data_IF_369963879847
#
_entry.id   IF_369963879847
#
_cell.length_a   1.000
_cell.length_b   1.000
_cell.length_c   1.000
_cell.angle_alpha   90.00
_cell.angle_beta   90.00
_cell.angle_gamma   90.00
#
_symmetry.space_group_name_H-M   'P 1'
#
loop_
_entity.id
_entity.type
_entity.pdbx_description
1 polymer ?
#
# COMPACT_ATOMS: atom_id res chain seq x y z
N UNK A 1 9.52 -12.17 -0.47
CA UNK A 1 11.03 -11.86 -0.79
C UNK A 1 11.53 -12.00 0.81
N UNK A 2 13.11 -12.99 0.52
CA UNK A 2 13.88 -13.14 1.85
C UNK A 2 13.57 -12.11 2.90
N UNK A 3 13.51 -10.66 2.98
CA UNK A 3 13.44 -9.24 3.61
C UNK A 3 12.55 -8.39 3.09
N UNK A 4 11.44 -7.78 3.58
CA UNK A 4 10.47 -6.68 3.32
C UNK A 4 10.98 -5.67 3.86
N UNK A 5 11.11 -5.03 3.12
CA UNK A 5 11.30 -3.56 3.73
C UNK A 5 10.80 -2.29 3.33
N UNK A 6 10.48 -0.87 3.80
CA UNK A 6 10.04 0.21 3.66
C UNK A 6 9.37 -0.20 2.41
N UNK A 7 10.03 0.32 1.26
CA UNK A 7 9.40 -0.42 -0.04
C UNK A 7 8.64 -0.95 -0.68
N UNK A 8 8.64 -2.44 0.48
CA UNK A 8 7.59 -3.66 0.24
C UNK A 8 6.13 -3.19 1.09
N UNK A 9 6.79 -1.92 1.63
CA UNK A 9 5.59 -2.29 2.73
C UNK A 9 4.74 -0.84 1.76
N UNK A 10 4.85 0.45 1.12
CA UNK A 10 4.47 1.16 0.64
C UNK A 10 3.63 0.02 -1.12
N UNK A 11 3.91 -0.87 -1.30
CA UNK A 11 3.86 -1.77 -2.76
C UNK A 11 2.80 -2.47 -1.88
N UNK A 12 3.22 -3.06 -0.93
CA UNK A 12 1.77 -4.11 -0.43
C UNK A 12 0.73 -2.82 0.02
N UNK A 13 0.47 -1.82 0.32
CA UNK A 13 -0.35 -1.02 0.95
C UNK A 13 -1.30 -0.51 -0.57
N UNK A 14 -0.26 -0.18 -1.65
CA UNK A 14 -0.99 0.19 -2.73
C UNK A 14 -1.85 -0.67 -3.31
N UNK A 15 -1.31 -2.41 -3.41
CA UNK A 15 -1.69 -3.50 -3.78
C UNK A 15 -2.91 -3.93 -2.91
N UNK A 16 -3.13 -3.46 -1.60
CA UNK A 16 -4.17 -3.59 -0.41
C UNK A 16 -5.34 -2.56 -1.19
N UNK A 17 -5.23 -1.29 -1.29
CA UNK A 17 -6.29 -0.21 -1.70
C UNK A 17 -6.94 -0.45 -3.39
N UNK A 18 -5.96 -0.63 -4.28
CA UNK A 18 -6.30 -1.62 -5.40
C UNK A 18 -7.17 -2.67 -5.51
N UNK A 19 -6.96 -3.87 -4.49
CA UNK A 19 -7.53 -4.58 -4.24
C UNK A 19 -9.21 -4.15 -3.30
N UNK A 20 -8.76 -3.60 -2.67
CA UNK A 20 -9.73 -3.06 -2.05
C UNK A 20 -11.40 -2.22 -3.15
N UNK A 21 -10.83 -1.29 -4.45
CA UNK A 21 -11.60 -0.93 -4.68
C UNK A 21 -12.10 -2.05 -5.94
N UNK A 22 -11.10 -2.92 -6.28
CA UNK A 22 -11.41 -4.00 -6.98
C UNK A 22 -12.86 -4.95 -6.36
N UNK A 23 -13.02 -4.92 -4.90
CA UNK A 23 -14.08 -5.60 -4.56
C UNK A 23 -15.04 -4.98 -4.45
N UNK A 24 -15.11 -3.39 -4.69
CA UNK A 24 -16.18 -2.30 -3.87
C UNK A 24 -16.56 -2.54 -5.62
N UNK A 25 -15.93 -2.37 -6.66
CA UNK A 25 -16.79 -2.42 -7.77
C UNK A 25 -17.41 -4.01 -8.35
N UNK A 26 -16.12 -4.99 -7.81
CA UNK A 26 -17.67 -6.31 -8.26
C UNK A 26 -18.66 -6.90 -7.40
N UNK A 27 -18.30 -6.02 -6.03
CA UNK A 27 -20.00 -6.47 -5.95
C UNK A 27 -21.00 -5.43 -5.64
N UNK A 28 -20.85 -3.77 -6.13
CA UNK A 28 -21.99 -3.04 -6.79
C UNK A 28 -22.00 -3.49 -7.76
N UNK A 29 -21.43 -4.04 -9.08
CA UNK A 29 -21.45 -4.33 -10.40
C UNK A 29 -22.96 -5.79 -10.04
N UNK A 30 -22.32 -7.00 -9.25
CA UNK A 30 -23.84 -7.90 -8.94
C UNK A 30 -24.69 -7.84 -8.50
N UNK A 31 -24.22 -6.40 -7.46
CA UNK A 31 -26.00 -5.83 -6.74
C UNK A 31 -26.95 -5.30 -7.82
N UNK A 32 -26.31 -4.20 -8.78
CA UNK A 32 -27.02 -3.54 -10.02
C UNK A 32 -27.75 -4.14 -10.86
N UNK A 33 -27.04 -5.60 -10.95
CA UNK A 33 -27.84 -6.40 -11.73
C UNK A 33 -28.64 -7.32 -11.23
N UNK A 34 -28.64 -7.91 -10.23
CA UNK A 34 -29.68 -8.41 -9.41
C UNK A 34 -30.94 -7.56 -9.35
N UNK A 35 -30.81 -6.45 -9.49
CA UNK A 35 -32.14 -5.22 -8.53
C UNK A 35 -32.72 -5.30 -9.83
N UNK A 36 -31.84 -4.83 -11.22
CA UNK A 36 -32.18 -4.79 -12.23
C UNK A 36 -33.22 -6.16 -12.98
N UNK A 37 -32.80 -6.83 -12.70
CA UNK A 37 -33.68 -8.34 -13.02
C UNK A 37 -34.40 -8.79 -11.67
N UNK A 38 -34.99 -8.51 -10.79
CA UNK A 38 -35.97 -8.28 -9.88
C UNK A 38 -35.27 -9.72 -8.89
N UNK A 39 -33.69 -10.71 -9.25
CA UNK A 39 -33.58 -11.81 -8.45
C UNK A 39 -33.27 -11.45 -7.03
N UNK A 40 -33.86 -12.19 -6.20
CA UNK A 40 -34.01 -11.88 -4.56
C UNK A 40 -32.29 -12.52 -3.78
N UNK A 41 -31.61 -10.98 -3.61
CA UNK A 41 -29.90 -11.43 -3.25
C UNK A 41 -30.39 -11.95 -2.39
N UNK A 42 -28.94 -12.41 -1.88
CA UNK A 42 -28.37 -13.17 -0.33
C UNK A 42 -27.17 -12.04 -0.56
N UNK A 43 -26.45 -11.43 0.24
CA UNK A 43 -25.70 -10.77 0.74
C UNK A 43 -24.22 -11.94 0.65
N UNK A 44 -23.14 -11.76 -0.25
CA UNK A 44 -22.43 -12.37 -0.22
C UNK A 44 -20.87 -11.81 0.53
N UNK A 45 -21.07 -12.50 1.63
CA UNK A 45 -19.46 -12.51 2.24
C UNK A 45 -18.27 -12.23 1.92
N UNK A 46 -17.90 -10.76 1.63
CA UNK A 46 -16.65 -10.23 1.19
C UNK A 46 -15.41 -10.41 2.29
N UNK A 47 -14.18 -10.43 1.76
CA UNK A 47 -13.26 -10.78 3.24
C UNK A 47 -12.74 -8.93 2.93
N UNK A 48 -13.19 -8.50 3.94
CA UNK A 48 -12.86 -6.77 3.75
C UNK A 48 -12.02 -6.10 4.83
N UNK A 49 -10.61 -5.53 3.43
CA UNK A 49 -9.66 -5.41 3.46
C UNK A 49 -9.52 -3.84 4.29
N UNK A 50 -10.47 -3.60 4.72
CA UNK A 50 -10.67 -1.52 5.07
C UNK A 50 -10.11 -1.89 6.58
N UNK A 51 -10.16 -2.50 6.92
CA UNK A 51 -9.30 -2.82 8.56
C UNK A 51 -7.53 -2.63 8.66
N UNK A 52 -7.14 -3.19 7.06
CA UNK A 52 -6.09 -3.54 7.06
C UNK A 52 -5.63 -2.14 6.45
N UNK A 53 -6.17 -1.49 5.72
CA UNK A 53 -6.15 -0.17 4.85
C UNK A 53 -5.75 0.72 6.23
N UNK A 54 -7.10 0.69 6.90
CA UNK A 54 -6.66 1.42 8.11
C UNK A 54 -5.28 1.48 9.23
N UNK A 55 -5.29 0.10 9.39
CA UNK A 55 -4.13 0.06 10.06
C UNK A 55 -2.85 0.53 9.53
N UNK A 56 -2.84 0.26 8.10
CA UNK A 56 -1.38 1.08 7.47
C UNK A 56 -1.92 2.43 7.24
N UNK A 57 -2.48 3.12 7.24
CA UNK A 57 -2.77 4.62 6.67
C UNK A 57 -3.44 5.99 7.23
N UNK A 58 -4.28 5.31 8.55
CA UNK A 58 -5.49 6.05 8.87
C UNK A 58 -4.93 7.34 10.14
N UNK A 59 -5.31 8.16 9.86
CA UNK A 59 -5.08 9.16 10.75
C UNK A 59 -5.11 9.48 11.87
N UNK A 60 -7.14 9.49 12.34
CA UNK A 60 -7.35 9.78 13.46
C UNK A 60 -6.51 8.71 14.25
N UNK A 61 -6.92 7.23 14.02
CA UNK A 61 -5.66 6.60 15.05
C UNK A 61 -4.84 6.40 14.27
N UNK A 62 -3.05 6.62 14.57
CA UNK A 62 -2.31 6.94 13.58
C UNK A 62 -2.07 5.60 13.36
N UNK A 63 -2.12 5.46 11.61
CA UNK A 63 -1.66 3.99 11.06
C UNK A 63 -0.21 3.97 11.62
N UNK A 64 0.37 2.66 11.08
CA UNK A 64 2.01 2.31 10.73
C UNK A 64 2.66 3.55 9.86
N UNK A 65 2.38 4.15 8.79
CA UNK A 65 2.99 5.17 8.07
C UNK A 65 2.57 6.53 9.05
N UNK A 66 1.32 7.08 9.67
CA UNK A 66 1.79 7.90 10.49
C UNK A 66 2.47 7.73 12.07
N UNK A 67 2.56 6.30 12.49
CA UNK A 67 3.78 6.29 13.25
C UNK A 67 5.38 6.49 12.86
N UNK A 68 5.28 6.33 11.84
CA UNK A 68 6.61 6.44 11.69
C UNK A 68 6.73 7.81 10.86
N UNK A 69 6.06 8.59 10.60
CA UNK A 69 6.62 10.10 10.23
C UNK A 69 6.33 10.84 11.88
N UNK A 70 5.65 10.48 12.67
CA UNK A 70 6.06 10.88 14.43
C UNK A 70 7.62 10.57 14.71
N UNK A 71 7.83 9.28 14.26
CA UNK A 71 9.54 9.16 14.45
C UNK A 71 10.38 10.07 13.91
N UNK A 72 10.19 10.10 12.70
CA UNK A 72 10.81 11.00 11.67
C UNK A 72 11.13 12.69 12.14
N UNK A 73 10.02 13.01 13.49
CA UNK A 73 10.21 14.31 13.58
C UNK A 73 11.08 14.20 14.95
N UNK A 74 10.85 13.21 15.86
CA UNK A 74 11.70 12.91 17.09
C UNK A 74 13.27 13.16 16.92
N UNK A 75 13.74 13.60 17.71
CA UNK A 75 15.82 14.11 17.47
C UNK A 75 16.22 13.07 17.96
N UNK A 76 15.59 12.11 18.78
CA UNK A 76 15.81 10.90 18.62
C UNK A 76 15.27 9.19 18.19
N UNK A 77 14.01 9.51 17.27
CA UNK A 77 13.61 8.97 16.39
C UNK A 77 14.52 7.55 15.76
N UNK A 78 13.93 6.51 15.89
CA UNK A 78 14.76 5.18 15.97
C UNK A 78 13.61 3.97 15.35
N UNK A 79 14.34 3.22 14.40
CA UNK A 79 13.03 2.19 14.12
C UNK A 79 12.64 1.12 15.32
N UNK A 80 13.90 0.98 16.43
CA UNK A 80 13.12 0.40 17.65
C UNK A 80 12.09 0.88 18.01
N UNK A 81 11.70 2.50 18.02
CA UNK A 81 11.14 3.35 18.94
C UNK A 81 9.68 3.31 17.88
N UNK A 82 9.95 3.32 16.46
CA UNK A 82 8.65 3.30 15.57
C UNK A 82 8.07 1.80 16.01
N UNK A 83 8.82 0.25 16.18
CA UNK A 83 8.31 -0.70 16.26
C UNK A 83 7.79 -0.52 17.94
N UNK A 84 8.28 -0.17 18.53
CA UNK A 84 7.40 -0.34 19.95
C UNK A 84 6.33 0.77 20.23
N UNK A 85 6.00 1.94 19.63
CA UNK A 85 5.18 2.52 19.09
C UNK A 85 3.81 1.76 18.59
N UNK A 86 4.28 1.16 17.06
CA UNK A 86 3.59 0.54 16.12
C UNK A 86 2.67 -1.04 17.35
N UNK A 87 3.59 -1.56 18.17
CA UNK A 87 3.05 -2.66 19.10
C UNK A 87 1.97 -1.95 20.37
N UNK A 88 2.46 -0.48 21.03
CA UNK A 88 1.76 -0.26 21.91
C UNK A 88 0.50 0.39 21.40
N UNK A 89 0.43 0.91 19.96
CA UNK A 89 -1.04 1.48 19.56
C UNK A 89 -1.79 0.33 18.65
N UNK A 90 -1.34 -0.49 17.98
CA UNK A 90 -1.56 -1.60 17.23
C UNK A 90 -1.84 -3.46 18.00
N UNK A 91 -1.56 -3.40 19.45
CA UNK A 91 -1.84 -4.80 20.32
C UNK A 91 -3.20 -5.24 19.94
N UNK A 92 -3.13 -6.54 19.45
CA UNK A 92 -4.43 -6.99 19.12
C UNK A 92 -5.47 -6.71 18.21
N UNK A 93 -4.71 -5.77 17.09
CA UNK A 93 -5.34 -5.62 16.06
C UNK A 93 -5.24 -6.76 15.24
N UNK A 94 -6.49 -7.15 14.60
CA UNK A 94 -6.81 -8.47 13.58
C UNK A 94 -5.69 -8.55 12.50
N UNK A 95 -5.44 -7.77 11.99
CA UNK A 95 -4.52 -7.37 10.71
C UNK A 95 -2.64 -7.34 11.21
N UNK A 96 -2.52 -7.10 12.70
CA UNK A 96 -1.17 -6.77 12.90
C UNK A 96 -0.62 -8.17 13.32
N UNK A 97 0.67 -8.79 13.13
CA UNK A 97 1.30 -9.85 13.44
C UNK A 97 2.50 -8.99 14.07
N UNK A 98 2.90 -9.91 15.75
CA UNK A 98 3.87 -9.78 16.26
C UNK A 98 4.97 -10.85 15.63
N UNK A 99 6.26 -10.81 15.40
CA UNK A 99 6.92 -12.03 15.42
C UNK A 99 7.14 -12.40 16.65
N UNK A 100 7.58 -13.57 16.73
CA UNK A 100 8.30 -13.98 18.18
C UNK A 100 9.03 -13.09 18.85
N UNK A 101 9.96 -13.65 20.05
CA UNK A 101 11.20 -12.83 20.74
C UNK A 101 12.18 -13.05 19.49
N UNK A 102 12.47 -11.71 19.26
CA UNK A 102 13.94 -11.69 18.80
C UNK A 102 14.40 -10.80 17.54
N UNK A 103 12.69 -11.14 16.87
CA UNK A 103 12.88 -10.27 15.59
C UNK A 103 12.42 -8.65 15.65
N UNK A 104 13.37 -8.25 14.75
CA UNK A 104 13.28 -6.51 14.87
C UNK A 104 12.06 -6.10 13.74
N UNK A 105 10.92 -6.35 14.21
CA UNK A 105 9.96 -5.79 12.95
C UNK A 105 8.64 -6.06 13.71
N UNK A 106 7.79 -6.00 12.63
CA UNK A 106 6.54 -6.52 12.58
C UNK A 106 5.62 -7.35 11.34
N UNK A 107 4.50 -7.61 11.44
CA UNK A 107 4.23 -8.17 10.18
C UNK A 107 2.68 -7.97 10.04
N UNK A 108 1.89 -7.86 8.85
CA UNK A 108 1.02 -7.65 8.24
C UNK A 108 -0.02 -8.58 7.44
N UNK A 109 -0.97 -8.97 8.44
CA UNK A 109 -1.91 -9.71 7.06
C UNK A 109 -2.52 -8.95 5.98
N UNK A 110 -2.07 -9.12 5.10
CA UNK A 110 -2.73 -8.28 3.56
C UNK A 110 -3.43 -9.60 3.07
N UNK A 111 -4.70 -9.10 2.09
CA UNK A 111 -5.12 -10.19 1.36
C UNK A 111 -4.70 -11.48 0.86
N UNK A 112 -3.67 -11.00 0.23
CA UNK A 112 -2.74 -11.99 -0.49
C UNK A 112 -1.64 -12.82 0.88
N UNK A 113 -1.66 -12.62 2.02
CA UNK A 113 -1.12 -13.10 3.56
C UNK A 113 -0.51 -12.81 3.93
N UNK A 114 0.20 -13.22 4.96
CA UNK A 114 0.84 -12.50 5.72
C UNK A 114 2.00 -12.26 5.47
N UNK A 115 2.74 -10.72 5.31
CA UNK A 115 3.88 -10.60 5.49
C UNK A 115 4.92 -9.86 6.49
N UNK A 116 5.95 -10.28 6.84
CA UNK A 116 6.89 -9.57 7.76
C UNK A 116 7.89 -8.81 7.39
N UNK A 117 7.23 -7.10 8.14
CA UNK A 117 8.73 -6.19 7.64
C UNK A 117 9.88 -6.48 8.75
N UNK A 118 11.02 -6.00 8.07
CA UNK A 118 12.34 -5.82 8.53
C UNK A 118 12.02 -3.78 8.48
N UNK A 119 12.13 -3.36 9.82
CA UNK A 119 12.49 -1.72 10.29
C UNK A 119 13.64 -1.55 10.24
N UNK A 120 14.63 -2.09 9.87
CA UNK A 120 16.25 -1.97 9.23
C UNK A 120 15.87 -0.11 8.43
N UNK A 121 16.74 1.09 9.06
CA UNK A 121 16.56 1.65 8.22
C UNK A 121 15.21 2.72 7.84
N UNK A 122 14.01 2.41 8.03
CA UNK A 122 12.72 2.94 7.73
C UNK A 122 12.45 4.54 8.42
N UNK A 123 13.14 4.55 9.42
CA UNK A 123 13.19 6.11 9.78
C UNK A 123 13.95 6.99 8.74
N UNK A 124 15.13 6.45 8.35
CA UNK A 124 15.94 7.49 7.38
C UNK A 124 15.19 7.22 6.19
N UNK A 125 14.95 6.10 5.95
CA UNK A 125 13.96 5.99 4.48
C UNK A 125 12.95 7.17 3.95
N UNK A 126 12.38 7.09 5.30
CA UNK A 126 11.05 8.04 5.29
C UNK A 126 11.16 9.54 5.07
N UNK A 127 12.47 9.74 6.08
CA UNK A 127 12.89 11.48 5.98
C UNK A 127 13.04 11.64 4.56
N UNK A 128 13.98 10.89 3.92
CA UNK A 128 14.29 11.29 2.42
C UNK A 128 14.80 12.51 2.47
N UNK A 129 16.25 12.94 3.77
CA UNK A 129 16.96 14.23 3.52
C UNK A 129 17.69 13.90 2.67
N UNK A 130 17.60 14.75 1.82
CA UNK A 130 19.16 15.62 0.73
C UNK A 130 19.36 16.37 1.58
N UNK A 131 20.65 16.14 1.81
CA UNK A 131 21.93 17.52 2.49
C UNK A 131 21.62 18.94 1.48
N UNK A 132 21.54 19.72 1.95
CA UNK A 132 21.44 21.23 1.33
C UNK A 132 22.79 21.68 0.56
N UNK A 133 23.90 21.47 1.81
CA UNK A 133 25.02 21.83 0.54
C UNK A 133 25.57 21.18 -0.46
N UNK A 134 24.68 19.27 -0.46
CA UNK A 134 24.72 18.66 -1.77
C UNK A 134 23.76 18.93 -3.08
N UNK A 135 22.90 19.66 -2.62
CA UNK A 135 22.10 20.61 -3.68
C UNK A 135 22.85 22.07 -3.77
N UNK A 136 23.05 22.44 -3.11
CA UNK A 136 24.25 23.60 -3.55
C UNK A 136 25.20 23.73 -4.32
N UNK A 137 26.06 22.40 -4.03
CA UNK A 137 27.06 21.54 -5.24
C UNK A 137 26.87 21.58 -6.44
N UNK A 138 25.64 20.65 -6.55
CA UNK A 138 24.85 20.57 -7.61
C UNK A 138 24.39 21.55 -8.39
N UNK A 139 23.62 22.51 -8.04
CA UNK A 139 23.39 23.55 -8.57
C UNK A 139 24.29 24.42 -9.02
N UNK A 140 25.72 24.72 -8.83
CA UNK A 140 26.62 25.90 -8.81
C UNK A 140 28.13 25.13 -9.50
N UNK A 141 28.09 23.43 -9.67
CA UNK A 141 29.62 23.11 -9.60
C UNK A 141 29.10 21.81 -10.82
N UNK A 142 27.61 21.78 -11.62
CA UNK A 142 27.58 20.50 -12.00
C UNK A 142 27.32 21.28 -13.44
N UNK A 143 27.29 20.21 -14.94
CA UNK A 143 26.66 20.55 -15.92
C UNK A 143 25.39 21.45 -16.00
N UNK A 144 25.33 22.20 -17.24
CA UNK A 144 23.53 22.60 -17.17
C UNK A 144 22.51 21.77 -16.71
N UNK A 145 22.60 20.24 -17.78
CA UNK A 145 21.62 19.30 -17.61
C UNK A 145 21.34 19.22 -16.13
N UNK A 146 22.72 19.01 -16.01
CA UNK A 146 22.76 18.49 -13.77
C UNK A 146 22.25 19.81 -13.18
N UNK A 147 22.21 20.94 -13.58
CA UNK A 147 21.91 21.75 -12.63
C UNK A 147 20.22 22.40 -12.53
N UNK A 148 19.65 21.47 -14.08
CA UNK A 148 18.55 22.14 -14.17
C UNK A 148 18.01 20.92 -13.44
N UNK A 149 18.07 19.75 -13.10
CA UNK A 149 17.42 18.59 -12.31
C UNK A 149 17.57 19.39 -10.47
N UNK A 150 18.29 20.39 -10.50
CA UNK A 150 18.17 20.73 -8.81
C UNK A 150 17.74 22.18 -8.80
N UNK A 151 17.10 22.61 -9.86
CA UNK A 151 16.41 24.09 -9.90
C UNK A 151 15.04 23.54 -10.07
N UNK A 152 14.32 24.07 -9.29
CA UNK A 152 13.13 23.86 -7.97
C UNK A 152 12.04 24.09 -9.52
N UNK A 153 11.57 23.20 -10.53
CA UNK A 153 10.72 23.27 -11.94
C UNK A 153 9.46 23.01 -11.46
N UNK A 154 9.38 22.54 -10.20
CA UNK A 154 7.92 21.73 -10.17
C UNK A 154 7.06 22.86 -9.94
N UNK A 155 5.62 22.96 -10.83
CA UNK A 155 4.94 23.91 -10.44
C UNK A 155 4.12 23.30 -9.51
N UNK A 156 4.28 23.06 -7.93
CA UNK A 156 3.92 22.86 -6.79
C UNK A 156 3.90 23.24 -5.54
N UNK A 157 3.76 24.23 -4.38
CA UNK A 157 2.92 24.66 -3.49
C UNK A 157 3.06 25.98 -3.63
N UNK A 158 1.87 27.02 -2.87
CA UNK A 158 2.57 27.95 -2.42
C UNK A 158 3.39 28.40 -1.41
N UNK A 159 3.87 29.37 -1.41
CA UNK A 159 5.30 30.01 -0.29
C UNK A 159 4.50 29.42 1.35
N UNK A 160 5.17 28.38 2.02
CA UNK A 160 4.90 28.35 3.30
C UNK A 160 4.78 29.77 4.06
N UNK A 161 2.93 29.88 4.13
CA UNK A 161 2.90 31.07 5.06
C UNK A 161 3.69 31.26 6.77
N UNK A 162 4.29 32.33 6.80
CA UNK A 162 5.55 32.39 7.87
C UNK A 162 4.94 32.07 9.51
N UNK A 163 5.78 30.90 9.94
CA UNK A 163 4.68 30.46 11.23
C UNK A 163 5.11 29.26 11.57
N UNK A 164 4.76 28.29 10.52
CA UNK A 164 4.65 26.71 10.46
C UNK A 164 6.17 26.52 9.82
N UNK A 165 7.45 25.26 10.67
CA UNK A 165 8.21 24.80 10.37
C UNK A 165 7.95 24.40 8.99
N UNK A 166 8.39 24.48 7.96
CA UNK A 166 8.14 23.87 6.57
C UNK A 166 9.24 22.58 6.88
N UNK A 167 8.20 21.81 7.69
CA UNK A 167 9.26 20.16 7.31
C UNK A 167 8.32 19.40 6.56
N UNK A 168 9.32 19.01 5.24
CA UNK A 168 9.50 18.37 3.75
C UNK A 168 8.37 17.13 4.18
N UNK A 169 7.08 17.05 3.31
CA UNK A 169 6.30 16.07 3.83
C UNK A 169 7.42 14.35 3.47
N UNK A 170 7.49 13.63 4.37
CA UNK A 170 7.87 12.35 4.28
C UNK A 170 7.26 11.82 3.22
N UNK A 171 8.47 10.23 3.08
CA UNK A 171 7.72 9.54 1.88
C UNK A 171 6.65 9.03 1.95
N UNK A 172 6.30 8.53 3.28
CA UNK A 172 4.90 7.75 3.24
C UNK A 172 4.22 8.59 3.24
N UNK A 173 4.16 10.33 3.97
CA UNK A 173 2.69 11.09 3.44
C UNK A 173 2.56 11.18 2.54
N UNK A 174 3.61 11.45 1.77
CA UNK A 174 3.57 11.54 -0.06
C UNK A 174 2.97 10.68 -1.02
N UNK A 175 3.46 9.58 -0.97
CA UNK A 175 2.77 8.60 -0.69
C UNK A 175 1.47 7.59 -0.94
N UNK A 176 0.72 8.37 0.50
CA UNK A 176 -0.43 7.96 1.18
C UNK A 176 -1.45 9.22 0.07
N UNK A 177 -0.83 10.59 -0.13
CA UNK A 177 -1.57 11.44 -1.15
C UNK A 177 -1.76 10.91 -2.30
N UNK A 178 -0.71 10.66 -3.05
CA UNK A 178 -0.03 10.27 -4.31
C UNK A 178 -1.40 9.03 -4.66
N UNK A 179 -1.25 8.08 -3.79
CA UNK A 179 -2.05 7.38 -4.19
C UNK A 179 -3.74 7.68 -4.06
N UNK A 180 -3.92 8.12 -3.05
CA UNK A 180 -5.26 8.69 -2.46
C UNK A 180 -5.48 9.68 -3.58
N UNK A 181 -5.17 10.21 -4.35
CA UNK A 181 -4.84 11.02 -5.80
C UNK A 181 -5.33 10.28 -6.73
N UNK A 182 -4.43 8.88 -6.81
CA UNK A 182 -4.91 7.58 -8.00
C UNK A 182 -6.36 6.82 -7.77
N UNK A 183 -6.24 7.00 -6.74
CA UNK A 183 -7.88 5.77 -6.06
C UNK A 183 -8.58 6.63 -6.68
N UNK A 184 -8.89 8.10 -6.34
CA UNK A 184 -9.80 9.18 -6.98
C UNK A 184 -10.15 9.44 -8.45
N UNK A 185 -8.94 9.27 -9.43
CA UNK A 185 -9.04 9.29 -10.55
C UNK A 185 -9.57 7.59 -11.01
N UNK A 186 -9.34 6.29 -10.46
CA UNK A 186 -10.00 5.00 -10.75
C UNK A 186 -11.02 5.01 -10.29
N UNK A 187 -11.98 5.45 -9.25
CA UNK A 187 -13.10 5.79 -8.69
C UNK A 187 -13.94 6.53 -9.86
N UNK A 188 -13.22 7.00 -10.87
CA UNK A 188 -13.74 8.44 -11.63
C UNK A 188 -14.39 7.61 -13.09
N UNK A 189 -13.45 6.55 -13.22
CA UNK A 189 -13.66 5.81 -14.68
C UNK A 189 -14.10 4.14 -14.71
N UNK A 190 -14.69 4.36 -15.93
CA UNK A 190 -15.01 2.66 -16.00
C UNK A 190 -13.94 1.72 -16.10
N UNK A 191 -13.46 0.38 -14.71
CA UNK A 191 -12.60 0.16 -14.61
C UNK A 191 -12.36 -1.17 -15.28
N UNK A 192 -11.63 -1.51 -16.02
CA UNK A 192 -11.32 -2.94 -16.23
C UNK A 192 -10.19 -3.99 -15.67
N UNK A 193 -10.58 -5.07 -14.90
CA UNK A 193 -9.66 -5.48 -14.91
C UNK A 193 -9.22 -6.85 -14.99
N UNK A 194 -7.70 -6.60 -14.92
CA UNK A 194 -6.85 -7.77 -15.82
C UNK A 194 -5.77 -8.19 -14.78
N UNK A 195 -5.74 -9.53 -14.56
CA UNK A 195 -4.51 -10.67 -14.04
C UNK A 195 -3.64 -11.22 -14.35
N UNK A 196 -2.81 -10.45 -13.85
CA UNK A 196 -1.51 -11.52 -15.30
C UNK A 196 -0.78 -12.31 -13.68
N UNK A 197 -0.64 -14.11 -14.44
CA UNK A 197 -0.41 -15.23 -14.33
C UNK A 197 0.74 -15.47 -14.33
N UNK A 198 2.11 -15.76 -13.54
CA UNK A 198 3.44 -16.34 -13.92
C UNK A 198 3.55 -17.66 -13.95
N UNK A 199 3.48 -18.87 -15.22
CA UNK A 199 3.32 -20.10 -15.18
C UNK A 199 4.08 -20.82 -14.34
N UNK A 200 5.66 -20.25 -13.78
CA UNK A 200 6.63 -20.75 -13.20
C UNK A 200 7.45 -19.71 -12.44
N UNK A 201 8.03 -19.76 -11.18
CA UNK A 201 9.01 -19.31 -10.68
C UNK A 201 10.56 -18.77 -11.23
N UNK A 202 10.71 -19.82 -12.44
CA UNK A 202 12.03 -19.49 -13.37
C UNK A 202 11.76 -18.72 -14.30
N UNK A 203 10.89 -18.18 -14.85
CA UNK A 203 10.47 -17.40 -15.89
C UNK A 203 10.77 -18.43 -17.14
N UNK A 204 10.38 -20.11 -17.01
CA UNK A 204 10.90 -20.55 -18.30
C UNK A 204 9.77 -20.86 -19.32
N UNK A 205 9.49 -20.55 -20.46
CA UNK A 205 8.44 -21.38 -21.30
C UNK A 205 8.17 -22.50 -21.50
N UNK A 206 6.93 -22.81 -21.29
CA UNK A 206 6.13 -23.95 -21.71
C UNK A 206 6.19 -24.67 -20.05
N UNK A 207 7.01 -24.41 -19.45
CA UNK A 207 6.79 -24.92 -17.84
C UNK A 207 5.35 -24.48 -17.16
N UNK A 208 4.62 -25.18 -16.31
CA UNK A 208 4.00 -24.57 -15.47
C UNK A 208 3.80 -25.39 -14.33
N UNK A 209 4.10 -24.71 -13.28
CA UNK A 209 3.84 -24.75 -11.77
C UNK A 209 2.44 -24.86 -11.15
N UNK A 210 1.72 -25.84 -10.91
CA UNK A 210 0.30 -25.70 -10.68
C UNK A 210 0.23 -25.61 -9.28
N UNK A 211 1.14 -25.70 -8.27
CA UNK A 211 0.95 -25.02 -7.02
C UNK A 211 1.01 -23.45 -7.00
N UNK A 212 2.06 -23.32 -7.62
CA UNK A 212 2.75 -21.77 -7.60
C UNK A 212 1.56 -21.01 -8.54
N UNK A 213 0.99 -21.44 -9.04
CA UNK A 213 -0.19 -20.51 -9.73
C UNK A 213 -1.78 -20.56 -8.76
N UNK A 214 -2.02 -21.56 -8.38
CA UNK A 214 -2.54 -22.32 -7.78
C UNK A 214 -2.61 -20.87 -6.34
N UNK A 215 -1.46 -20.94 -5.96
CA UNK A 215 -0.98 -19.97 -4.79
C UNK A 215 -1.24 -18.09 -5.83
N UNK A 216 -0.73 -18.09 -6.37
CA UNK A 216 -1.19 -16.92 -7.37
C UNK A 216 -2.84 -16.23 -7.30
N UNK A 217 -3.25 -17.73 -7.72
CA UNK A 217 -5.30 -17.22 -7.77
C UNK A 217 -5.81 -17.08 -6.92
N UNK A 218 -5.27 -17.20 -5.66
CA UNK A 218 -6.08 -17.68 -4.40
C UNK A 218 -5.30 -15.98 -4.24
N UNK A 219 -3.52 -15.47 -4.11
CA UNK A 219 -3.32 -14.63 -3.76
C UNK A 219 -4.49 -13.24 -4.49
N UNK A 220 -4.59 -13.63 -5.64
CA UNK A 220 -5.41 -12.75 -6.32
C UNK A 220 -6.49 -12.01 -6.19
N UNK A 221 -7.03 -12.62 -5.48
CA UNK A 221 -8.61 -12.40 -5.78
C UNK A 221 -9.58 -13.37 -6.55
N UNK A 222 -9.21 -13.87 -7.36
CA UNK A 222 -9.62 -14.71 -8.40
C UNK A 222 -10.42 -15.73 -7.96
N UNK A 223 -9.92 -16.96 -7.57
CA UNK A 223 -11.04 -17.75 -6.69
C UNK A 223 -12.43 -17.28 -5.59
N UNK A 224 -11.69 -16.00 -5.34
CA UNK A 224 -13.25 -15.39 -4.14
C UNK A 224 -14.22 -14.82 -4.77
N UNK A 225 -13.75 -14.33 -6.26
CA UNK A 225 -13.85 -13.77 -7.09
C UNK A 225 -15.27 -15.24 -7.95
N UNK A 226 -14.37 -15.92 -8.32
CA UNK A 226 -15.47 -16.99 -9.13
C UNK A 226 -16.34 -17.80 -7.55
N UNK A 227 -16.11 -17.84 -6.70
CA UNK A 227 -16.97 -18.18 -5.68
C UNK A 227 -18.22 -17.27 -5.39
N UNK A 228 -18.17 -16.06 -5.30
CA UNK A 228 -19.07 -15.44 -5.26
C UNK A 228 -19.88 -15.20 -6.70
N UNK A 229 -19.31 -15.10 -7.92
CA UNK A 229 -20.04 -15.39 -8.85
C UNK A 229 -21.02 -17.39 -8.88
N UNK A 230 -20.26 -17.86 -8.33
CA UNK A 230 -20.66 -19.44 -8.12
C UNK A 230 -21.96 -19.50 -7.40
N UNK A 231 -22.34 -18.36 -6.42
CA UNK A 231 -23.14 -18.54 -5.17
C UNK A 231 -24.37 -17.93 -5.76
N UNK A 232 -24.07 -17.22 -6.67
CA UNK A 232 -25.27 -16.60 -7.57
C UNK A 232 -25.66 -17.23 -8.93
N UNK A 233 -25.85 -16.73 -9.71
CA UNK A 233 -26.88 -17.28 -11.19
C UNK A 233 -25.64 -17.06 -12.45
N UNK A 234 -24.66 -17.95 -12.31
CA UNK A 234 -22.96 -17.89 -13.02
C UNK A 234 -23.64 -18.30 -14.28
N UNK A 235 -24.74 -19.17 -14.65
CA UNK A 235 -24.64 -19.56 -15.94
C UNK A 235 -26.00 -18.75 -16.25
N UNK A 236 -25.80 -18.08 -17.47
CA UNK A 236 -27.29 -17.15 -18.29
C UNK A 236 -27.31 -17.41 -19.54
N UNK A 237 -28.45 -18.18 -19.77
CA UNK A 237 -28.70 -18.57 -21.68
C UNK A 237 -29.68 -16.76 -22.10
#
# INVERSE_FOLDING_TARGET
FETNSFEQLCINYANEALQGQFNADVLASEQDEYELEGIGWQHVEFADNVMCLQLISQKELPGVLHLLDEQCTIQSGSDANFVAAVRARHSGHPFLVLPKRGSSGFGIAHYAGVVTYSVAGFVEKNKDVLQQALTQLMQHRCSPFVRHLFTDTAPSAPPPKRGKSSHKLSVGSQFIMQLGALMSTVRATGVHYVRCIKPNGAGEPNTFETQYIGEQLASAGVLEAVRVSRSAWPNRI
#
